data_IF_857148818910
#
_entry.id   IF_857148818910
#
_cell.length_a   1.000
_cell.length_b   1.000
_cell.length_c   1.000
_cell.angle_alpha   90.00
_cell.angle_beta   90.00
_cell.angle_gamma   90.00
#
_symmetry.space_group_name_H-M   'P 1'
#
loop_
_entity.id
_entity.type
_entity.pdbx_description
1 polymer ?
#
# COMPACT_ATOMS: atom_id res chain seq x y z
N UNK A 1 19.34 0.63 3.00
CA UNK A 1 17.82 0.54 3.11
C UNK A 1 17.22 0.85 1.21
N UNK A 2 16.92 0.14 1.18
CA UNK A 2 15.50 0.72 -0.51
C UNK A 2 15.07 1.94 0.18
N UNK A 3 15.48 3.18 -0.74
CA UNK A 3 14.24 4.10 -0.33
C UNK A 3 12.81 4.06 -0.73
N UNK A 4 12.44 3.37 -1.61
CA UNK A 4 11.10 2.99 -1.70
C UNK A 4 10.66 2.25 -0.23
N UNK A 5 11.36 1.47 0.45
CA UNK A 5 10.81 1.16 1.80
C UNK A 5 10.51 2.19 3.07
N UNK A 6 11.64 2.97 2.98
CA UNK A 6 11.71 4.39 3.90
C UNK A 6 10.35 5.38 3.23
N UNK A 7 10.25 5.23 2.29
CA UNK A 7 9.17 6.06 2.06
C UNK A 7 8.07 5.81 2.30
N UNK A 8 7.35 4.44 1.67
CA UNK A 8 6.40 3.73 2.26
C UNK A 8 6.08 3.63 3.73
N UNK A 9 6.83 3.64 4.71
CA UNK A 9 7.52 3.81 5.89
C UNK A 9 6.75 4.72 6.42
N UNK A 10 7.70 6.26 5.95
CA UNK A 10 6.71 7.27 6.05
C UNK A 10 5.46 7.98 5.95
N UNK A 11 5.21 7.22 4.55
CA UNK A 11 3.85 6.68 3.97
C UNK A 11 2.62 6.79 5.06
N UNK A 12 2.87 5.34 5.82
CA UNK A 12 2.13 4.38 6.85
C UNK A 12 2.28 5.19 7.98
N UNK A 13 3.35 5.77 8.65
CA UNK A 13 3.21 6.74 9.67
C UNK A 13 2.25 8.03 9.06
N UNK A 14 2.21 8.51 7.88
CA UNK A 14 1.04 9.60 8.22
C UNK A 14 -0.11 9.26 8.20
N UNK A 15 -0.12 7.91 7.89
CA UNK A 15 -1.86 7.64 7.95
C UNK A 15 -1.98 6.96 8.72
N UNK A 16 -1.25 6.68 10.09
CA UNK A 16 -1.51 6.29 11.72
C UNK A 16 -1.41 7.97 12.64
N UNK A 17 -1.23 8.82 11.87
CA UNK A 17 -1.45 10.40 12.46
C UNK A 17 -2.66 11.00 12.50
N UNK A 18 -2.98 11.59 12.86
CA UNK A 18 -4.38 12.26 13.18
C UNK A 18 -4.52 13.26 12.05
N UNK A 19 -6.27 13.64 12.04
CA UNK A 19 -6.67 14.17 10.69
C UNK A 19 -7.78 13.14 10.46
N UNK A 20 -8.32 13.75 8.64
CA UNK A 20 -9.24 12.51 8.76
C UNK A 20 -8.90 11.58 7.74
N UNK A 21 -9.54 10.40 7.33
CA UNK A 21 -8.50 9.30 6.00
C UNK A 21 -8.10 10.12 4.85
N UNK A 22 -9.31 11.10 4.32
CA UNK A 22 -8.44 12.31 3.16
C UNK A 22 -7.38 12.68 3.59
N UNK A 23 -7.35 13.60 4.17
CA UNK A 23 -6.24 14.68 5.18
C UNK A 23 -4.93 13.66 5.00
N UNK A 24 -5.21 12.09 5.82
CA UNK A 24 -3.77 11.64 6.13
C UNK A 24 -3.47 11.23 4.49
N UNK A 25 -4.23 10.75 3.91
CA UNK A 25 -3.91 9.98 2.61
C UNK A 25 -3.20 10.95 1.56
N UNK A 26 -3.84 12.37 1.43
CA UNK A 26 -3.05 13.29 0.61
C UNK A 26 -1.88 13.33 1.43
N UNK A 27 -1.59 13.33 2.14
CA UNK A 27 -0.25 13.77 2.78
C UNK A 27 0.41 12.56 2.46
N UNK A 28 -0.30 11.49 3.30
CA UNK A 28 0.88 10.61 2.79
C UNK A 28 1.56 10.22 1.28
N UNK A 29 0.75 10.28 0.71
CA UNK A 29 0.97 10.44 -0.86
C UNK A 29 2.07 11.12 -1.53
N UNK A 30 1.10 12.55 -0.80
CA UNK A 30 2.11 13.78 -1.71
C UNK A 30 3.44 13.98 -1.08
N UNK A 31 3.79 13.82 0.18
CA UNK A 31 4.75 13.82 0.99
C UNK A 31 5.81 12.42 0.95
N UNK A 32 5.14 11.64 0.59
CA UNK A 32 6.07 10.12 0.37
C UNK A 32 6.20 9.50 -1.03
N UNK A 33 5.05 9.61 -1.76
CA UNK A 33 4.84 8.38 -2.81
C UNK A 33 4.88 9.03 -3.92
N UNK A 34 4.49 10.29 -4.51
CA UNK A 34 4.29 11.11 -5.76
C UNK A 34 5.64 11.17 -6.70
N UNK A 35 6.46 11.57 -5.87
CA UNK A 35 7.83 11.70 -6.39
C UNK A 35 8.70 10.53 -6.40
N UNK A 36 8.15 9.63 -6.24
CA UNK A 36 9.15 8.03 -6.33
C UNK A 36 9.14 8.15 -7.70
N UNK A 37 10.48 7.75 -8.52
CA UNK A 37 11.07 7.33 -9.75
C UNK A 37 10.29 6.06 -10.49
N UNK A 38 9.93 5.73 -11.45
CA UNK A 38 9.25 4.67 -12.00
C UNK A 38 10.28 3.72 -12.16
N UNK A 39 11.50 4.09 -12.75
CA UNK A 39 12.18 2.64 -13.09
C UNK A 39 12.45 1.77 -11.80
N UNK A 40 12.39 2.61 -10.71
CA UNK A 40 13.42 1.29 -9.81
C UNK A 40 11.86 0.72 -8.70
N UNK A 41 10.97 0.77 -9.07
CA UNK A 41 9.85 0.28 -8.64
C UNK A 41 10.10 -1.07 -8.45
N UNK A 42 9.85 -1.83 -7.25
CA UNK A 42 9.89 -3.31 -7.17
C UNK A 42 8.56 -4.09 -8.12
N UNK A 43 8.95 -4.65 -8.43
CA UNK A 43 8.33 -5.68 -9.27
C UNK A 43 6.62 -6.29 -8.58
N UNK A 44 7.04 -6.60 -7.53
CA UNK A 44 6.22 -6.87 -6.49
C UNK A 44 4.91 -6.08 -6.09
N UNK A 45 4.84 -4.45 -6.48
CA UNK A 45 3.91 -3.31 -6.12
C UNK A 45 3.89 -2.93 -7.23
N UNK A 46 4.79 -2.98 -8.16
CA UNK A 46 3.93 -2.16 -9.32
C UNK A 46 3.14 -1.40 -9.92
N UNK A 47 1.72 -2.75 -10.26
CA UNK A 47 0.86 -2.87 -10.80
C UNK A 47 -0.16 -2.05 -9.70
N UNK A 48 0.20 -2.41 -8.31
CA UNK A 48 -0.60 -1.43 -7.54
C UNK A 48 -0.36 -0.12 -7.42
N UNK A 49 0.78 0.14 -6.97
CA UNK A 49 1.67 1.58 -7.54
C UNK A 49 1.21 2.39 -8.53
N UNK A 50 0.57 1.68 -9.40
CA UNK A 50 0.84 2.33 -10.42
C UNK A 50 -0.99 2.62 -10.42
N UNK A 51 -1.77 1.13 -9.89
CA UNK A 51 -3.27 1.98 -9.71
C UNK A 51 -3.77 3.22 -8.57
N UNK A 52 -2.66 2.96 -7.92
CA UNK A 52 -3.02 4.06 -6.73
C UNK A 52 -2.43 5.48 -7.56
N UNK A 53 -1.45 5.70 -8.53
CA UNK A 53 -0.97 6.90 -9.01
C UNK A 53 -2.08 7.50 -10.37
N UNK A 54 -2.59 6.55 -10.65
CA UNK A 54 -3.84 6.82 -11.28
C UNK A 54 -5.22 7.18 -10.61
N UNK A 55 -5.04 6.71 -9.45
CA UNK A 55 -6.21 7.37 -8.59
C UNK A 55 -6.11 8.30 -8.06
N UNK A 56 -4.74 9.07 -7.66
CA UNK A 56 -4.29 10.11 -6.98
C UNK A 56 -4.20 11.23 -8.13
N UNK A 57 -4.01 10.91 -9.42
CA UNK A 57 -3.94 12.04 -10.53
C UNK A 57 -5.97 12.07 -11.29
N UNK A 58 -6.54 11.29 -10.99
CA UNK A 58 -7.92 11.60 -11.97
C UNK A 58 -8.64 12.38 -11.96
N UNK A 59 -8.44 13.56 -11.19
CA UNK A 59 -9.50 14.35 -11.11
C UNK A 59 -8.44 15.81 -11.18
N UNK A 60 -8.34 16.66 -12.41
CA UNK A 60 -8.07 17.88 -12.47
C UNK A 60 -8.07 18.68 -11.01
N UNK A 61 -6.87 19.48 -10.81
CA UNK A 61 -7.13 20.42 -9.85
C UNK A 61 -7.62 21.74 -10.19
N UNK A 62 -8.37 22.24 -9.41
CA UNK A 62 -8.71 23.49 -9.28
C UNK A 62 -7.62 24.27 -8.64
N UNK A 63 -7.70 25.79 -8.99
CA UNK A 63 -7.04 26.75 -8.59
C UNK A 63 -5.66 25.99 -8.02
N UNK A 64 -5.29 26.39 -6.28
CA UNK A 64 -3.94 26.31 -6.31
C UNK A 64 -3.89 24.29 -5.51
N UNK A 65 -4.77 23.85 -5.60
CA UNK A 65 -5.04 22.45 -5.76
C UNK A 65 -4.05 21.43 -6.29
N UNK A 66 -3.62 20.32 -5.62
CA UNK A 66 -3.16 19.55 -6.32
C UNK A 66 -3.43 18.53 -6.64
N UNK A 67 -3.06 17.85 -7.63
CA UNK A 67 -3.69 16.57 -8.41
C UNK A 67 -4.25 15.47 -7.47
N UNK A 68 -3.47 14.92 -6.37
CA UNK A 68 -3.42 14.50 -5.18
C UNK A 68 -4.75 14.89 -4.56
N UNK A 69 -4.73 16.13 -4.05
CA UNK A 69 -6.24 16.78 -2.99
C UNK A 69 -7.49 16.83 -3.86
N UNK A 70 -7.15 16.93 -5.28
CA UNK A 70 -8.36 17.47 -5.83
C UNK A 70 -9.27 15.85 -6.05
N UNK A 71 -8.18 14.91 -6.47
CA UNK A 71 -8.24 13.33 -6.74
C UNK A 71 -9.45 12.96 -5.82
N UNK A 72 -8.95 13.22 -4.11
CA UNK A 72 -9.25 12.62 -2.37
C UNK A 72 -10.53 13.47 -2.57
N UNK A 73 -10.30 14.71 -2.89
CA UNK A 73 -11.68 15.54 -2.53
C UNK A 73 -12.63 14.90 -3.45
N UNK A 74 -12.71 14.15 -4.19
CA UNK A 74 -13.68 13.71 -4.93
C UNK A 74 -14.00 12.46 -4.69
N UNK A 75 -13.37 11.50 -3.87
CA UNK A 75 -13.40 10.18 -3.38
C UNK A 75 -14.21 10.23 -2.48
N UNK A 76 -15.25 9.15 -2.26
CA UNK A 76 -15.68 8.96 -0.39
C UNK A 76 -14.96 8.49 0.18
N UNK A 77 -15.08 8.49 1.80
CA UNK A 77 -14.88 8.33 2.43
C UNK A 77 -13.72 6.35 2.33
N UNK A 78 -14.70 5.68 1.98
CA UNK A 78 -14.80 4.05 2.06
C UNK A 78 -13.80 4.13 1.09
N UNK A 79 -13.43 5.15 -0.34
CA UNK A 79 -12.31 4.50 -1.30
C UNK A 79 -11.30 5.30 -0.77
N UNK A 80 -10.92 6.35 -0.10
CA UNK A 80 -9.94 7.08 0.62
C UNK A 80 -9.52 6.14 1.14
N UNK A 81 -10.16 5.50 2.21
CA UNK A 81 -9.72 4.24 3.07
C UNK A 81 -8.84 3.10 2.43
N UNK A 82 -9.45 2.78 1.42
CA UNK A 82 -8.83 1.83 0.54
C UNK A 82 -7.51 1.89 0.00
N UNK A 83 -7.60 3.19 -0.46
CA UNK A 83 -6.54 3.51 -1.70
C UNK A 83 -5.20 3.27 0.33
N UNK A 84 -5.64 4.18 1.25
CA UNK A 84 -4.76 4.06 2.75
C UNK A 84 -4.57 2.47 2.89
N UNK A 85 -5.26 1.86 2.76
CA UNK A 85 -4.85 0.18 3.45
C UNK A 85 -3.83 -0.30 2.05
N UNK A 86 -4.27 0.08 0.94
CA UNK A 86 -3.45 -0.55 -0.18
C UNK A 86 -1.41 -0.02 -0.28
N UNK A 87 -1.80 1.52 0.57
CA UNK A 87 -0.51 2.01 1.07
C UNK A 87 -0.08 1.28 2.14
N UNK A 88 -0.53 0.58 3.07
CA UNK A 88 -0.35 -0.46 3.94
C UNK A 88 0.18 -2.13 3.76
N UNK A 89 -0.42 -2.03 2.46
CA UNK A 89 -0.62 -3.44 1.98
C UNK A 89 0.76 -3.44 0.99
N UNK A 90 1.01 -2.25 1.04
CA UNK A 90 2.18 -2.34 -0.02
C UNK A 90 4.24 -2.32 0.41
N UNK A 91 3.97 -1.72 1.34
CA UNK A 91 3.95 -1.33 2.66
C UNK A 91 5.10 -2.64 3.51
N UNK A 92 3.90 -3.91 3.69
CA UNK A 92 4.30 -4.87 4.58
C UNK A 92 4.65 -5.84 3.26
N UNK A 93 4.18 -5.50 1.50
CA UNK A 93 5.16 -6.52 0.47
C UNK A 93 6.20 -6.23 0.79
N UNK A 94 6.93 -4.87 0.98
CA UNK A 94 8.18 -4.43 0.70
C UNK A 94 9.00 -5.04 1.83
N UNK A 95 8.67 -4.59 3.03
CA UNK A 95 9.24 -5.48 3.99
C UNK A 95 9.42 -6.92 4.23
N UNK A 96 8.43 -7.28 4.05
CA UNK A 96 8.40 -9.19 3.60
C UNK A 96 9.65 -9.65 2.63
N UNK A 97 9.59 -8.84 1.28
CA UNK A 97 10.61 -9.19 0.59
C UNK A 97 11.97 -8.52 0.88
N UNK A 98 12.18 -7.51 1.57
CA UNK A 98 13.41 -7.50 1.80
C UNK A 98 13.91 -8.50 3.13
N UNK A 99 12.73 -8.94 3.89
CA UNK A 99 13.50 -9.22 5.14
C UNK A 99 13.53 -11.17 4.55
N UNK A 100 12.85 -11.40 3.88
CA UNK A 100 13.23 -13.09 3.87
C UNK A 100 13.78 -12.69 2.13
N UNK A 101 13.84 -11.98 1.28
CA UNK A 101 14.45 -12.09 -0.01
C UNK A 101 14.37 -13.25 -0.92
N UNK A 102 15.59 -13.64 -1.26
CA UNK A 102 15.83 -15.03 -1.58
C UNK A 102 14.87 -16.10 -1.65
N UNK A 103 14.61 -15.80 0.03
CA UNK A 103 13.36 -17.13 -0.34
C UNK A 103 11.80 -17.12 -0.09
N UNK A 104 12.05 -15.87 -1.22
CA UNK A 104 10.94 -16.05 -1.79
C UNK A 104 10.82 -15.79 -2.65
N UNK A 105 11.51 -16.05 -3.58
CA UNK A 105 11.81 -16.42 -4.36
C UNK A 105 12.21 -18.32 -4.82
N UNK A 106 12.48 -18.56 -3.65
CA UNK A 106 12.36 -20.00 -3.62
C UNK A 106 11.04 -20.31 -3.43
N UNK A 107 10.52 -20.24 -2.71
CA UNK A 107 9.16 -20.41 -1.63
C UNK A 107 8.09 -20.40 -3.04
N UNK A 108 8.25 -20.39 -3.14
CA UNK A 108 7.19 -20.79 -3.22
C UNK A 108 7.04 -21.68 -2.28
N UNK A 109 6.92 -21.81 -1.98
CA UNK A 109 6.34 -22.35 -1.14
C UNK A 109 5.41 -22.94 -0.69
N UNK A 110 5.42 -21.89 -0.84
CA UNK A 110 4.85 -22.14 0.11
C UNK A 110 4.23 -22.28 0.55
N UNK A 111 3.74 -22.15 0.43
CA UNK A 111 3.15 -22.61 1.22
C UNK A 111 2.64 -22.46 1.78
N UNK A 112 2.42 -22.82 1.74
CA UNK A 112 2.13 -22.64 2.05
C UNK A 112 1.43 -23.08 2.46
N UNK A 113 1.50 -23.21 2.84
CA UNK A 113 0.97 -22.86 3.15
C UNK A 113 0.34 -23.00 3.70
N UNK A 114 0.60 -23.17 3.81
CA UNK A 114 0.02 -22.93 4.55
C UNK A 114 -0.60 -23.40 4.85
N UNK A 115 -0.77 -23.18 4.28
CA UNK A 115 -1.45 -23.12 4.67
C UNK A 115 -1.93 -23.51 5.04
N UNK A 116 -1.66 -23.81 5.44
CA UNK A 116 -2.66 -23.47 5.31
C UNK A 116 -3.05 -24.23 6.15
N UNK A 117 -3.25 -24.49 6.11
CA UNK A 117 -3.20 -24.61 6.58
C UNK A 117 -3.98 -24.59 7.08
N UNK A 118 -3.84 -24.58 6.93
CA UNK A 118 -5.07 -24.36 7.52
C UNK A 118 -5.20 -24.12 8.07
N UNK A 119 -5.23 -24.99 8.08
CA UNK A 119 -6.04 -24.70 8.31
C UNK A 119 -5.98 -25.15 9.12
N UNK A 120 -6.25 -25.14 9.27
CA UNK A 120 -7.20 -25.41 9.65
C UNK A 120 -7.42 -25.33 10.14
N UNK A 121 -7.70 -25.16 10.13
CA UNK A 121 -8.15 -25.68 10.74
C UNK A 121 -8.81 -25.97 11.36
N UNK A 122 -8.70 -26.33 11.45
CA UNK A 122 -9.62 -26.47 11.63
C UNK A 122 -10.11 -26.85 12.52
N UNK A 123 -9.75 -26.36 12.37
CA UNK A 123 -10.72 -26.87 12.38
C UNK A 123 -11.14 -26.78 13.26
N UNK A 124 -11.41 -26.88 13.01
CA UNK A 124 -12.23 -26.83 13.57
C UNK A 124 -12.88 -27.07 13.98
N UNK A 125 -12.63 -27.01 14.20
CA UNK A 125 -14.05 -26.87 14.66
C UNK A 125 -14.03 -27.39 14.84
N UNK A 126 -14.07 -27.49 14.99
CA UNK A 126 -14.79 -27.32 15.54
C UNK A 126 -15.32 -28.18 16.19
N UNK A 127 -15.34 -27.87 16.52
CA UNK A 127 -15.77 -27.64 16.51
C UNK A 127 -16.32 -27.97 16.83
N UNK A 128 -16.34 -27.76 17.31
CA UNK A 128 -17.21 -28.06 17.44
C UNK A 128 -17.19 -28.10 17.68
#
# INVERSE_FOLDING_TARGET
MCQFTDNFYSAVRRLAGDGSVKQRLISAYSENLEMLPDKDIPASIRSRLELLRQAMHSVKPLGKESPAAASVRKMSTAEASRHALAIVAMFSELVRVKSTGERLNGGKTKPADASEATTAAPPRNTMN
#
